data_IF_552414596732
#
_entry.id   IF_552414596732
#
_cell.length_a   1.000
_cell.length_b   1.000
_cell.length_c   1.000
_cell.angle_alpha   90.00
_cell.angle_beta   90.00
_cell.angle_gamma   90.00
#
_symmetry.space_group_name_H-M   'P 1'
#
loop_
_entity.id
_entity.type
_entity.pdbx_description
1 polymer ?
#
# COMPACT_ATOMS: atom_id res chain seq x y z
N UNK A 1 39.20 22.92 -23.32
CA UNK A 1 37.72 23.05 -22.65
C UNK A 1 37.01 21.74 -22.77
N UNK A 2 36.69 21.15 -21.68
CA UNK A 2 36.56 19.83 -21.62
C UNK A 2 35.35 19.71 -21.80
N UNK A 3 34.14 19.67 -23.02
CA UNK A 3 32.84 19.75 -23.31
C UNK A 3 32.44 18.37 -23.62
N UNK A 4 33.50 17.21 -23.90
CA UNK A 4 33.01 15.65 -24.31
C UNK A 4 32.81 15.18 -23.13
N UNK A 5 34.07 15.18 -21.91
CA UNK A 5 33.81 14.07 -20.46
C UNK A 5 32.70 14.48 -19.61
N UNK A 6 31.83 15.50 -19.72
CA UNK A 6 30.51 15.59 -19.41
C UNK A 6 29.56 14.54 -19.50
N UNK A 7 29.15 14.60 -20.77
CA UNK A 7 28.10 13.62 -21.69
C UNK A 7 28.88 11.99 -21.22
N UNK A 8 29.24 11.86 -21.46
CA UNK A 8 30.24 10.66 -21.23
C UNK A 8 29.85 9.89 -19.57
N UNK A 9 30.43 10.84 -19.36
CA UNK A 9 30.24 10.60 -17.69
C UNK A 9 28.39 10.92 -16.99
N UNK A 10 27.89 11.83 -17.32
CA UNK A 10 26.28 11.39 -17.36
C UNK A 10 25.86 10.39 -17.57
N UNK A 11 26.05 9.72 -19.19
CA UNK A 11 25.56 8.61 -19.37
C UNK A 11 25.86 7.56 -18.89
N UNK A 12 27.34 7.31 -18.13
CA UNK A 12 27.45 6.18 -17.20
C UNK A 12 26.55 5.99 -16.05
N UNK A 13 26.45 7.23 -15.57
CA UNK A 13 26.10 7.52 -14.43
C UNK A 13 24.33 6.71 -14.67
N UNK A 14 23.68 7.31 -15.42
CA UNK A 14 21.87 7.07 -16.26
C UNK A 14 21.99 5.40 -16.17
N UNK A 15 22.97 5.09 -17.17
CA UNK A 15 22.94 3.60 -17.08
C UNK A 15 23.29 2.23 -15.79
N UNK A 16 23.80 3.07 -15.51
CA UNK A 16 23.89 2.60 -13.81
C UNK A 16 23.14 2.36 -12.95
N UNK A 17 22.62 3.57 -12.54
CA UNK A 17 21.12 4.25 -11.96
C UNK A 17 19.97 3.11 -12.67
N UNK A 18 19.73 3.50 -14.03
CA UNK A 18 18.63 1.83 -14.97
C UNK A 18 19.19 0.97 -14.10
N UNK A 19 20.25 0.56 -14.22
CA UNK A 19 20.40 -1.16 -13.71
C UNK A 19 20.49 -1.50 -12.55
N UNK A 20 20.37 -0.75 -11.81
CA UNK A 20 20.29 -0.87 -9.91
C UNK A 20 18.88 -0.73 -9.92
N UNK A 21 18.00 0.44 -10.76
CA UNK A 21 16.62 0.04 -10.38
C UNK A 21 15.56 -1.32 -10.83
N UNK A 22 16.59 -1.73 -12.10
CA UNK A 22 16.00 -3.09 -12.83
C UNK A 22 16.29 -4.30 -12.14
N UNK A 23 17.71 -4.50 -11.25
CA UNK A 23 18.28 -5.26 -10.25
C UNK A 23 16.65 -5.31 -9.29
N UNK A 24 16.77 -4.19 -8.97
CA UNK A 24 15.78 -3.86 -7.49
C UNK A 24 14.52 -4.48 -8.21
N UNK A 25 13.91 -4.16 -9.16
CA UNK A 25 12.46 -4.78 -10.02
C UNK A 25 12.74 -6.01 -9.55
N UNK A 26 13.61 -6.71 -10.16
CA UNK A 26 13.58 -8.24 -10.33
C UNK A 26 13.70 -9.13 -9.34
N UNK A 27 14.76 -8.52 -8.16
CA UNK A 27 14.35 -9.09 -6.75
C UNK A 27 12.94 -9.32 -6.05
N UNK A 28 12.17 -7.86 -6.32
CA UNK A 28 10.89 -7.68 -5.81
C UNK A 28 10.69 -7.59 -4.61
N UNK A 29 11.56 -8.09 -3.46
CA UNK A 29 11.45 -7.68 -1.73
C UNK A 29 12.93 -7.75 -1.73
N UNK A 30 13.54 -7.39 -0.06
CA UNK A 30 14.00 -7.94 0.50
C UNK A 30 13.72 -8.05 1.70
N UNK A 31 13.99 -9.19 2.57
CA UNK A 31 13.28 -9.71 4.10
C UNK A 31 14.16 -9.59 4.98
N UNK A 32 14.00 -8.70 6.06
CA UNK A 32 15.04 -8.76 7.03
C UNK A 32 14.08 -8.66 8.18
N UNK A 33 14.59 -9.87 9.62
CA UNK A 33 13.58 -10.08 10.43
C UNK A 33 12.31 -9.58 10.20
N UNK A 34 11.65 -10.37 9.17
CA UNK A 34 10.42 -10.60 9.08
C UNK A 34 9.40 -8.84 8.91
N UNK A 35 10.02 -8.21 8.17
CA UNK A 35 10.13 -7.01 7.70
C UNK A 35 10.63 -7.14 5.92
N UNK A 36 9.07 -7.16 5.05
CA UNK A 36 9.66 -6.90 3.46
C UNK A 36 9.82 -5.64 3.31
N UNK A 37 10.57 -5.44 2.54
CA UNK A 37 11.17 -4.18 1.73
C UNK A 37 10.96 -4.02 0.21
N UNK A 38 9.98 -2.98 -0.42
CA UNK A 38 9.82 -2.84 -1.23
C UNK A 38 10.08 -1.59 -2.24
N UNK A 39 10.82 -1.33 -3.31
CA UNK A 39 11.16 -0.60 -3.95
C UNK A 39 12.14 0.36 -3.10
N UNK A 40 13.57 -0.03 -3.21
CA UNK A 40 14.53 0.74 -2.39
C UNK A 40 14.43 0.93 -0.90
N UNK A 41 13.89 -0.11 -0.75
CA UNK A 41 13.54 0.29 0.97
C UNK A 41 12.70 1.75 1.33
N UNK A 42 11.93 1.94 0.29
CA UNK A 42 10.62 2.99 0.89
C UNK A 42 9.59 2.50 1.14
N UNK A 43 9.04 1.24 0.80
CA UNK A 43 7.89 0.29 1.77
C UNK A 43 8.26 -0.50 2.64
N UNK A 44 7.94 -0.84 4.06
CA UNK A 44 7.97 -1.79 4.56
C UNK A 44 6.92 -2.39 5.17
N UNK A 45 7.07 -3.54 5.01
CA UNK A 45 5.78 -4.32 5.08
C UNK A 45 5.93 -5.81 6.54
N UNK A 46 5.30 -4.82 7.70
CA UNK A 46 6.01 -5.63 8.58
C UNK A 46 4.93 -7.14 8.86
N UNK A 47 5.27 -7.99 9.44
CA UNK A 47 4.76 -9.75 9.44
C UNK A 47 3.48 -9.48 8.72
N UNK A 48 4.16 -9.11 6.97
CA UNK A 48 2.97 -8.94 5.97
C UNK A 48 1.52 -8.47 6.14
N UNK A 49 1.58 -7.57 7.51
CA UNK A 49 0.34 -7.04 8.28
C UNK A 49 -0.04 -5.54 7.91
N UNK A 50 0.91 -5.08 8.11
CA UNK A 50 0.88 -3.77 7.60
C UNK A 50 1.79 -3.20 6.69
N UNK A 51 1.45 -2.59 5.28
CA UNK A 51 2.18 -1.97 4.49
C UNK A 51 2.33 -0.50 5.10
N UNK A 52 3.50 0.39 5.14
CA UNK A 52 4.36 1.27 5.45
C UNK A 52 5.10 2.16 4.53
N UNK A 53 4.63 3.27 4.09
CA UNK A 53 6.02 3.71 3.65
C UNK A 53 6.82 4.70 4.64
N UNK A 54 7.56 4.43 4.23
CA UNK A 54 8.76 4.49 5.53
C UNK A 54 9.22 5.91 5.88
N UNK A 55 9.83 6.66 5.24
CA UNK A 55 10.08 7.86 4.60
C UNK A 55 8.92 9.11 5.70
N UNK A 56 7.83 9.00 4.97
CA UNK A 56 6.33 9.70 5.15
C UNK A 56 6.35 8.99 6.40
N UNK A 57 6.27 7.85 7.07
CA UNK A 57 5.45 7.09 7.99
C UNK A 57 4.49 7.41 8.18
N UNK A 58 3.59 6.48 7.40
CA UNK A 58 2.15 6.49 7.01
C UNK A 58 1.77 4.88 6.81
N UNK A 59 1.03 4.48 7.24
CA UNK A 59 0.20 3.03 7.05
C UNK A 59 -0.54 3.28 5.53
N UNK A 60 0.43 2.74 4.57
CA UNK A 60 -0.70 2.63 2.73
C UNK A 60 -1.58 2.08 3.18
N UNK A 61 -1.68 0.66 3.60
CA UNK A 61 -2.16 -0.23 3.97
C UNK A 61 -2.62 -1.31 5.31
N UNK A 62 -3.06 -0.64 6.09
CA UNK A 62 -3.21 -1.38 7.65
C UNK A 62 -4.02 -2.73 7.46
N UNK A 63 -3.47 -3.54 8.75
CA UNK A 63 -4.47 -5.11 8.37
C UNK A 63 -4.35 -5.67 7.37
N UNK A 64 -3.42 -5.37 5.85
CA UNK A 64 -3.26 -6.85 4.91
C UNK A 64 -4.00 -7.97 4.79
N UNK A 65 -5.06 -8.34 4.27
CA UNK A 65 -5.60 -9.59 4.35
C UNK A 65 -5.12 -10.25 2.82
N UNK A 66 -4.64 -9.69 2.34
CA UNK A 66 -3.79 -10.53 1.11
C UNK A 66 -3.11 -9.26 0.64
N UNK A 67 -1.86 -9.74 -0.48
CA UNK A 67 -1.18 -9.13 -1.65
C UNK A 67 -0.38 -9.95 -2.89
N UNK A 68 0.19 -9.04 -3.74
CA UNK A 68 0.57 -9.47 -5.00
C UNK A 68 1.57 -8.53 -5.27
N UNK A 69 2.64 -8.99 -5.87
CA UNK A 69 3.94 -8.13 -6.39
C UNK A 69 3.62 -8.46 -7.81
N UNK A 70 3.66 -7.28 -8.74
CA UNK A 70 3.88 -7.41 -9.90
C UNK A 70 4.37 -6.40 -10.22
N UNK A 71 5.80 -6.32 -10.65
CA UNK A 71 6.68 -4.89 -10.62
C UNK A 71 6.38 -3.98 -12.07
N UNK A 72 6.10 -2.88 -11.39
CA UNK A 72 6.58 -2.33 -10.61
C UNK A 72 5.45 -1.70 -9.41
N UNK A 73 4.54 -2.73 -9.58
CA UNK A 73 3.29 -2.30 -8.70
C UNK A 73 3.10 -3.50 -7.63
N UNK A 74 3.17 -2.89 -6.09
CA UNK A 74 2.63 -3.96 -5.08
C UNK A 74 1.02 -3.40 -4.87
N UNK A 75 -0.04 -4.76 -4.95
CA UNK A 75 -1.32 -4.63 -4.93
C UNK A 75 -1.29 -5.17 -3.68
N UNK A 76 -2.38 -4.51 -2.62
CA UNK A 76 -2.61 -5.16 -1.37
C UNK A 76 -4.07 -5.00 -1.16
N UNK A 77 -4.90 -6.03 -0.76
CA UNK A 77 -6.12 -5.64 0.13
C UNK A 77 -6.44 -5.64 1.59
N UNK A 78 -6.76 -4.69 2.39
CA UNK A 78 -6.50 -4.59 3.61
C UNK A 78 -8.32 -4.17 4.76
N UNK A 79 -7.95 -3.66 5.42
CA UNK A 79 -9.43 -3.17 5.84
C UNK A 79 -9.68 -2.12 5.97
N UNK A 80 -8.42 -1.01 5.10
CA UNK A 80 -8.68 0.29 4.47
C UNK A 80 -8.88 0.09 3.32
N UNK A 81 -9.25 -1.18 2.25
CA UNK A 81 -9.63 -0.84 0.86
C UNK A 81 -8.34 -1.67 -0.13
N UNK A 82 -8.42 -1.40 -0.93
CA UNK A 82 -7.68 -1.84 -2.31
C UNK A 82 -6.65 -0.96 -2.28
N UNK A 83 -4.94 -1.06 -2.44
CA UNK A 83 -3.98 -0.16 -2.67
C UNK A 83 -2.99 -0.44 -3.65
N UNK A 84 -2.80 0.13 -4.93
CA UNK A 84 -2.00 -0.32 -6.05
C UNK A 84 -0.62 0.86 -5.71
N UNK A 85 0.84 -0.31 -5.59
CA UNK A 85 1.79 0.84 -4.76
C UNK A 85 2.47 1.07 -5.79
N UNK A 86 3.08 1.66 -6.89
CA UNK A 86 4.06 2.18 -7.32
C UNK A 86 5.39 2.06 -6.91
N UNK A 87 6.19 0.90 -6.19
CA UNK A 87 7.32 0.98 -4.68
C UNK A 87 8.24 1.77 -6.16
N UNK A 88 9.00 2.56 -7.21
CA UNK A 88 9.40 2.70 -7.59
C UNK A 88 9.25 5.05 -7.52
N UNK A 89 10.88 5.20 -6.85
CA UNK A 89 10.74 6.89 -6.53
C UNK A 89 9.98 7.82 -7.25
N UNK A 90 9.28 8.30 -6.68
CA UNK A 90 7.99 9.12 -7.60
C UNK A 90 6.50 8.54 -8.04
N UNK A 91 6.45 7.12 -7.45
CA UNK A 91 5.32 6.60 -8.20
C UNK A 91 4.13 6.73 -7.59
N UNK A 92 2.97 6.94 -8.37
CA UNK A 92 1.65 6.75 -7.17
C UNK A 92 1.61 5.44 -6.49
N UNK A 93 0.05 6.42 -5.55
CA UNK A 93 -0.37 5.14 -4.76
C UNK A 93 -1.86 5.58 -5.10
N UNK A 94 -2.49 4.44 -5.94
CA UNK A 94 -3.92 4.33 -6.31
C UNK A 94 -5.02 3.26 -5.13
N UNK A 95 -5.86 4.39 -4.70
CA UNK A 95 -6.47 3.32 -3.50
C UNK A 95 -8.04 3.90 -3.51
N UNK A 96 -8.54 2.53 -3.47
CA UNK A 96 -9.61 2.47 -3.63
C UNK A 96 -10.31 2.23 -2.19
N UNK A 97 -10.49 3.09 -1.57
CA UNK A 97 -10.73 3.21 -0.40
C UNK A 97 -11.93 2.86 0.44
N UNK A 98 -12.20 2.15 1.69
CA UNK A 98 -12.95 1.80 2.58
C UNK A 98 -13.19 3.68 3.37
N UNK A 99 -13.91 4.36 2.97
CA UNK A 99 -14.23 5.38 3.67
C UNK A 99 -14.84 4.82 4.87
N UNK A 100 -15.70 4.21 5.25
CA UNK A 100 -16.26 4.02 6.62
C UNK A 100 -14.78 3.50 7.70
N UNK A 101 -13.76 2.80 6.88
CA UNK A 101 -12.66 2.67 7.88
C UNK A 101 -12.03 4.11 8.83
N UNK A 102 -11.86 4.86 7.62
CA UNK A 102 -11.48 6.60 7.76
C UNK A 102 -12.06 6.85 8.68
N UNK A 103 -13.65 6.97 8.51
CA UNK A 103 -14.55 7.72 9.62
C UNK A 103 -14.20 7.23 11.00
N UNK A 104 -13.47 6.17 11.39
CA UNK A 104 -13.11 5.51 12.78
C UNK A 104 -11.21 5.62 13.02
N UNK A 105 -10.94 6.15 11.89
CA UNK A 105 -9.30 6.44 13.18
C UNK A 105 -9.31 7.90 13.23
N UNK A 106 -8.80 7.65 14.78
CA UNK A 106 -8.51 9.30 15.61
C UNK A 106 -7.30 10.01 14.92
N UNK A 107 -7.68 11.27 14.43
CA UNK A 107 -6.80 12.37 14.33
C UNK A 107 -5.97 12.53 14.92
N UNK A 108 -5.78 12.18 16.56
CA UNK A 108 -4.63 12.22 17.22
C UNK A 108 -3.79 11.15 17.04
N UNK A 109 -4.16 9.72 16.28
CA UNK A 109 -3.18 8.86 15.91
C UNK A 109 -2.02 9.44 15.12
N UNK A 110 -0.76 9.02 15.33
CA UNK A 110 0.28 9.94 15.15
C UNK A 110 1.05 8.28 14.30
N UNK A 111 1.00 7.56 14.97
CA UNK A 111 1.56 6.21 14.39
C UNK A 111 1.57 5.53 13.21
N UNK A 112 2.17 4.76 12.66
CA UNK A 112 2.24 4.47 11.36
C UNK A 112 1.32 3.07 11.03
N UNK A 113 0.85 2.84 11.60
CA UNK A 113 0.18 1.57 11.88
C UNK A 113 -1.52 1.42 11.39
N UNK A 114 -1.71 2.81 11.52
CA UNK A 114 -3.08 3.20 11.15
C UNK A 114 -2.74 4.55 11.13
N UNK A 115 -3.56 5.52 9.80
CA UNK A 115 -3.28 6.97 9.31
C UNK A 115 -4.42 7.37 8.87
N UNK A 116 -4.95 8.43 9.21
CA UNK A 116 -6.28 9.23 8.80
C UNK A 116 -6.10 9.52 7.10
N UNK A 117 -7.24 9.58 6.71
CA UNK A 117 -7.25 9.79 5.28
C UNK A 117 -6.76 11.29 5.03
N UNK A 118 -7.35 12.37 5.98
CA UNK A 118 -6.40 13.67 5.58
C UNK A 118 -4.98 13.52 5.95
N UNK A 119 -4.27 12.85 6.34
CA UNK A 119 -2.80 12.40 6.72
C UNK A 119 -2.46 11.73 5.68
N UNK A 120 -2.76 10.70 5.17
CA UNK A 120 -2.80 10.25 4.03
C UNK A 120 -2.75 11.11 2.47
N UNK A 121 -3.41 12.04 2.74
CA UNK A 121 -3.46 12.82 1.74
C UNK A 121 -2.22 14.03 1.54
N UNK A 122 -2.11 14.21 2.69
CA UNK A 122 -1.11 15.72 2.80
C UNK A 122 0.18 14.80 2.95
N UNK A 123 0.61 13.65 2.91
CA UNK A 123 1.76 12.92 2.99
C UNK A 123 1.84 12.52 1.46
N UNK A 124 1.21 11.97 0.51
CA UNK A 124 0.81 11.83 -0.54
C UNK A 124 0.42 12.86 -1.84
N UNK A 125 0.08 13.82 -1.24
CA UNK A 125 -0.23 15.12 -2.03
C UNK A 125 -0.90 14.30 -3.60
N UNK A 126 0.06 14.77 -5.07
CA UNK A 126 -0.32 14.83 -5.87
C UNK A 126 -0.32 13.34 -6.35
N UNK A 127 0.66 12.88 -5.34
CA UNK A 127 0.91 11.04 -6.16
C UNK A 127 -0.23 10.08 -5.91
N UNK A 128 -1.42 10.54 -4.90
CA UNK A 128 -2.07 10.02 -4.09
C UNK A 128 -3.39 10.35 -5.40
N UNK A 129 -4.13 8.82 -5.67
CA UNK A 129 -5.06 8.83 -6.48
C UNK A 129 -6.13 7.85 -5.71
N UNK A 130 -7.41 8.74 -5.08
CA UNK A 130 -8.42 8.04 -4.36
C UNK A 130 -9.74 7.49 -5.71
N UNK A 131 -10.40 6.47 -5.22
CA UNK A 131 -11.28 6.29 -6.04
C UNK A 131 -12.26 5.25 -5.16
N UNK A 132 -13.71 6.02 -5.39
CA UNK A 132 -14.38 5.47 -4.69
C UNK A 132 -15.19 3.99 -4.80
N UNK A 133 -15.06 3.36 -5.86
CA UNK A 133 -15.09 2.10 -6.13
C UNK A 133 -14.11 1.26 -7.09
N UNK A 134 -14.19 -0.18 -7.19
CA UNK A 134 -13.76 -0.82 -8.18
C UNK A 134 -13.86 -0.24 -9.48
N UNK A 135 -15.08 -0.14 -9.84
CA UNK A 135 -15.18 0.19 -11.16
C UNK A 135 -14.60 1.53 -11.75
N UNK A 136 -13.74 2.17 -10.45
CA UNK A 136 -13.49 3.20 -11.45
C UNK A 136 -11.65 3.13 -11.51
N UNK A 137 -11.53 1.70 -11.50
CA UNK A 137 -10.11 1.52 -11.74
C UNK A 137 -9.74 0.74 -13.65
N UNK A 138 -8.54 0.64 -13.91
CA UNK A 138 -8.60 -0.13 -15.21
C UNK A 138 -9.21 -1.96 -14.69
N UNK A 139 -9.46 -1.88 -15.96
CA UNK A 139 -10.54 -3.53 -15.85
C UNK A 139 -9.46 -4.84 -15.35
N UNK A 140 -8.19 -4.64 -15.82
CA UNK A 140 -6.64 -5.42 -15.12
C UNK A 140 -6.54 -5.18 -13.61
N UNK A 141 -6.19 -4.25 -13.38
CA UNK A 141 -6.41 -3.83 -11.77
C UNK A 141 -7.83 -4.16 -11.28
N UNK A 142 -8.63 -4.55 -11.17
CA UNK A 142 -9.82 -4.43 -10.88
C UNK A 142 -9.80 -6.67 -10.98
N UNK A 143 -9.84 -6.65 -12.22
CA UNK A 143 -9.48 -8.37 -11.86
C UNK A 143 -8.61 -9.05 -10.56
N UNK A 144 -7.38 -7.99 -10.77
CA UNK A 144 -6.12 -8.05 -9.52
C UNK A 144 -6.94 -8.22 -8.21
N UNK A 145 -7.60 -7.30 -7.87
CA UNK A 145 -8.35 -7.16 -6.97
C UNK A 145 -9.44 -7.94 -6.72
N UNK A 146 -10.09 -8.60 -7.20
CA UNK A 146 -10.79 -9.59 -6.97
C UNK A 146 -10.22 -11.03 -6.44
N UNK A 147 -9.07 -11.07 -7.55
CA UNK A 147 -7.72 -12.04 -6.37
C UNK A 147 -7.48 -12.25 -5.12
N UNK A 148 -7.35 -11.34 -4.91
CA UNK A 148 -6.89 -10.81 -3.66
C UNK A 148 -8.36 -10.70 -3.15
N UNK A 149 -8.79 -10.08 -3.07
CA UNK A 149 -10.22 -10.20 -1.97
C UNK A 149 -10.70 -12.25 -1.94
N UNK A 150 -10.57 -12.42 -3.12
CA UNK A 150 -10.61 -14.29 -2.77
C UNK A 150 -9.87 -15.13 -1.95
N UNK A 151 -8.53 -14.25 -2.33
CA UNK A 151 -7.30 -15.12 -1.44
C UNK A 151 -7.14 -14.59 0.02
N UNK A 152 -7.77 -13.90 0.12
CA UNK A 152 -7.46 -12.71 1.80
C UNK A 152 -9.20 -12.98 2.61
N UNK A 153 -9.78 -13.55 2.10
CA UNK A 153 -11.42 -14.00 2.70
C UNK A 153 -11.26 -14.26 3.90
N UNK A 154 -10.63 -15.78 4.08
CA UNK A 154 -10.32 -16.39 5.73
C UNK A 154 -9.48 -15.39 6.56
N UNK A 155 -8.57 -15.17 6.19
CA UNK A 155 -7.81 -13.33 7.27
C UNK A 155 -8.63 -12.11 7.61
N UNK A 156 -9.49 -11.78 6.31
CA UNK A 156 -10.47 -10.88 7.16
C UNK A 156 -11.79 -11.13 7.66
N UNK A 157 -12.30 -12.82 7.26
CA UNK A 157 -13.23 -13.20 8.66
C UNK A 157 -12.68 -12.98 10.02
N UNK A 158 -11.37 -13.76 10.09
CA UNK A 158 -10.59 -13.78 11.00
C UNK A 158 -10.33 -12.92 11.77
N UNK A 159 -9.76 -11.64 10.82
CA UNK A 159 -9.87 -10.33 11.49
C UNK A 159 -10.98 -10.08 12.04
N UNK A 160 -11.55 -9.90 11.58
CA UNK A 160 -13.31 -8.98 11.98
C UNK A 160 -13.98 -9.90 13.52
N UNK A 161 -14.21 -11.15 13.07
CA UNK A 161 -14.68 -11.91 14.53
C UNK A 161 -13.70 -11.90 15.02
N UNK A 162 -12.04 -12.16 14.91
CA UNK A 162 -11.36 -11.51 16.51
C UNK A 162 -11.74 -9.89 17.15
N UNK A 163 -11.74 -9.10 16.14
CA UNK A 163 -12.14 -7.60 16.95
C UNK A 163 -13.31 -7.93 17.13
N UNK A 164 -13.94 -7.89 17.05
CA UNK A 164 -15.91 -8.34 18.04
C UNK A 164 -15.30 -9.02 19.01
N UNK A 165 -15.24 -10.01 19.23
CA UNK A 165 -14.79 -10.76 20.22
C UNK A 165 -13.61 -9.77 21.70
N UNK A 166 -12.58 -9.06 21.45
CA UNK A 166 -11.56 -8.45 21.84
C UNK A 166 -12.15 -7.06 22.16
N UNK A 167 -12.98 -6.64 21.51
CA UNK A 167 -13.83 -5.20 21.58
C UNK A 167 -15.39 -5.35 21.47
N UNK A 168 -16.04 -5.90 22.65
CA UNK A 168 -17.16 -6.23 22.35
C UNK A 168 -18.23 -4.38 22.63
N UNK A 169 -17.66 -3.87 22.64
CA UNK A 169 -17.93 -2.18 22.82
C UNK A 169 -17.94 -1.69 21.70
N UNK A 170 -17.26 -1.98 20.86
CA UNK A 170 -17.15 -1.55 19.28
C UNK A 170 -17.47 -2.41 18.05
N UNK A 171 -18.84 -3.46 18.31
CA UNK A 171 -18.49 -4.52 17.35
C UNK A 171 -19.35 -3.77 16.18
N UNK A 172 -20.02 -2.78 16.28
CA UNK A 172 -20.92 -2.02 15.42
C UNK A 172 -20.32 -1.10 14.66
N UNK A 173 -18.88 -0.65 15.12
CA UNK A 173 -17.45 -0.46 14.26
C UNK A 173 -16.98 -1.02 13.40
N UNK A 174 -17.00 -2.04 14.26
CA UNK A 174 -15.92 -3.13 12.95
C UNK A 174 -17.40 -4.01 11.98
N UNK A 175 -18.12 -3.77 12.43
CA UNK A 175 -19.24 -4.49 11.25
C UNK A 175 -19.63 -3.66 10.15
N UNK A 176 -19.48 -2.24 10.59
CA UNK A 176 -19.69 -1.37 9.90
C UNK A 176 -18.13 -1.15 8.88
N UNK A 177 -17.43 -1.58 9.15
CA UNK A 177 -15.73 -1.61 8.61
C UNK A 177 -15.89 -2.53 7.65
N UNK A 178 -16.64 -3.59 7.91
CA UNK A 178 -16.40 -4.88 7.22
C UNK A 178 -17.53 -4.88 5.62
N UNK A 179 -18.70 -4.29 6.10
CA UNK A 179 -19.71 -3.71 5.02
C UNK A 179 -19.32 -2.74 3.99
N UNK A 180 -18.40 -1.93 4.69
CA UNK A 180 -17.61 -0.64 4.03
C UNK A 180 -17.04 -1.69 2.87
N UNK A 181 -16.28 -2.48 2.89
CA UNK A 181 -15.53 -3.54 2.11
C UNK A 181 -16.19 -4.04 0.62
N UNK A 182 -17.29 -4.52 1.14
CA UNK A 182 -18.20 -5.07 0.41
C UNK A 182 -18.82 -4.19 -0.60
N UNK A 183 -18.86 -2.41 -0.23
CA UNK A 183 -19.44 -2.09 -0.97
C UNK A 183 -18.63 -1.23 -1.76
N UNK A 184 -16.93 -1.87 -2.40
CA UNK A 184 -16.19 -0.78 -2.84
C UNK A 184 -16.28 -1.90 -4.33
#
# INVERSE_FOLDING_TARGET
>A
MNIERRPVKAVKVTVYTLLVILCWLAIGFVELDSIKYFGLLRYKFISNITLIHDEANVAVEPWVFAYTYSPPYLYTYGVSGYTKTDVLPGGSVEKVYNSVYYNYVPDEFMGPFETTLQRFKDKFGKQLILRDSLQDVSEMDRHIYLGLKEAGQERRTSYFRRKCIHFPDKIDEYLEKERGLDSL
#
